data_IF_629461487301
#
_entry.id   IF_629461487301
#
_cell.length_a   1.000
_cell.length_b   1.000
_cell.length_c   1.000
_cell.angle_alpha   90.00
_cell.angle_beta   90.00
_cell.angle_gamma   90.00
#
_symmetry.space_group_name_H-M   'P 1'
#
loop_
_entity.id
_entity.type
_entity.pdbx_description
1 polymer ?
#
# COMPACT_ATOMS: atom_id res chain seq x y z
N UNK A 1 5.00 44.95 -12.65
CA UNK A 1 4.57 44.62 -11.94
C UNK A 1 4.25 43.38 -11.39
N UNK A 2 5.33 42.42 -10.86
CA UNK A 2 5.41 40.93 -10.83
C UNK A 2 4.87 40.62 -9.58
N UNK A 3 3.43 40.11 -9.91
CA UNK A 3 3.21 39.00 -8.91
C UNK A 3 4.05 37.78 -8.23
N UNK A 4 4.39 38.47 -6.90
CA UNK A 4 4.81 37.22 -6.43
C UNK A 4 4.16 36.63 -6.05
N UNK A 5 4.03 35.31 -6.44
CA UNK A 5 3.36 34.11 -5.94
C UNK A 5 3.48 33.57 -4.60
N UNK A 6 2.68 33.92 -3.80
CA UNK A 6 2.82 33.31 -2.23
C UNK A 6 2.69 31.47 -2.05
N UNK A 7 4.03 31.12 -2.39
CA UNK A 7 4.11 29.49 -1.83
C UNK A 7 3.35 29.65 -0.77
N UNK A 8 2.05 28.47 -0.68
CA UNK A 8 1.96 28.16 0.98
C UNK A 8 2.93 27.64 1.87
N UNK A 9 3.44 28.24 2.82
CA UNK A 9 4.35 28.26 4.16
C UNK A 9 3.43 26.53 4.55
N UNK A 10 4.02 25.73 4.41
CA UNK A 10 3.99 24.00 4.94
C UNK A 10 3.77 24.46 6.49
N UNK A 11 2.88 24.25 6.72
CA UNK A 11 2.67 24.13 7.94
C UNK A 11 3.51 23.09 8.74
N UNK A 12 3.80 23.93 10.30
CA UNK A 12 4.97 22.88 10.59
C UNK A 12 4.56 21.57 11.26
N UNK A 13 3.41 20.80 10.82
CA UNK A 13 2.83 19.86 11.26
C UNK A 13 3.20 19.12 10.49
N UNK A 14 2.87 19.72 9.17
CA UNK A 14 3.20 19.21 7.87
C UNK A 14 4.41 18.58 7.34
N UNK A 15 5.63 19.52 7.85
CA UNK A 15 6.97 19.21 7.76
C UNK A 15 6.91 18.04 9.12
N UNK A 16 7.07 18.40 9.99
CA UNK A 16 7.20 17.13 10.77
C UNK A 16 6.52 15.54 10.87
N UNK A 17 5.14 15.50 10.34
CA UNK A 17 5.12 14.45 9.59
C UNK A 17 5.69 13.68 8.27
N UNK A 18 6.06 14.97 7.42
CA UNK A 18 6.93 14.07 6.18
C UNK A 18 8.13 13.49 7.01
N UNK A 19 9.25 14.34 7.80
CA UNK A 19 10.13 14.19 8.36
C UNK A 19 10.03 12.82 9.23
N UNK A 20 8.51 12.61 10.16
CA UNK A 20 8.91 11.49 10.95
C UNK A 20 8.38 9.79 9.95
N UNK A 21 7.67 10.10 8.45
CA UNK A 21 7.36 9.31 7.93
C UNK A 21 8.54 8.58 6.93
N UNK A 22 9.84 9.29 6.97
CA UNK A 22 11.03 9.58 5.97
C UNK A 22 11.85 8.26 6.93
N UNK A 23 11.85 8.73 8.47
CA UNK A 23 12.98 8.02 9.35
C UNK A 23 12.13 6.41 8.99
N UNK A 24 10.58 6.34 9.24
CA UNK A 24 9.74 5.03 9.09
C UNK A 24 10.09 4.02 7.89
N UNK A 25 10.75 4.45 6.70
CA UNK A 25 10.87 3.83 5.96
C UNK A 25 11.94 3.08 5.81
N UNK A 26 13.21 4.24 6.21
CA UNK A 26 14.55 2.89 6.51
C UNK A 26 14.12 2.02 7.56
N UNK A 27 13.46 2.07 8.34
CA UNK A 27 13.98 1.22 9.69
C UNK A 27 12.78 0.33 8.88
N UNK A 28 11.88 0.05 7.90
CA UNK A 28 11.37 -1.30 7.69
C UNK A 28 12.64 -2.33 6.44
N UNK A 29 13.36 -1.25 5.61
CA UNK A 29 14.09 -2.22 5.25
C UNK A 29 15.36 -2.21 6.09
N UNK A 30 15.77 -2.01 6.79
CA UNK A 30 16.41 -2.51 8.35
C UNK A 30 16.12 -3.84 9.18
N UNK A 31 14.69 -3.72 8.84
CA UNK A 31 14.02 -5.16 9.46
C UNK A 31 13.97 -5.69 9.06
N UNK A 32 13.67 -5.60 7.68
CA UNK A 32 13.99 -6.72 6.70
C UNK A 32 15.24 -7.43 6.57
N UNK A 33 16.28 -6.41 6.51
CA UNK A 33 17.86 -6.94 6.28
C UNK A 33 18.10 -7.58 7.69
N UNK A 34 17.42 -6.91 8.87
CA UNK A 34 17.70 -8.00 10.34
C UNK A 34 17.42 -9.22 10.56
N UNK A 35 16.00 -9.55 9.86
CA UNK A 35 15.19 -10.55 9.43
C UNK A 35 16.10 -11.76 8.85
N UNK A 36 16.36 -11.32 7.47
CA UNK A 36 16.91 -11.90 6.94
C UNK A 36 18.24 -12.48 7.23
N UNK A 37 19.74 -11.92 8.49
CA UNK A 37 20.90 -12.05 8.63
C UNK A 37 20.39 -13.10 9.93
N UNK A 38 19.27 -12.74 10.70
CA UNK A 38 18.94 -13.45 12.11
C UNK A 38 18.60 -14.53 11.48
N UNK A 39 17.61 -15.13 10.56
CA UNK A 39 17.04 -16.43 10.22
C UNK A 39 18.20 -17.69 9.76
N UNK A 40 19.64 -16.54 8.68
CA UNK A 40 20.49 -17.07 7.66
C UNK A 40 21.49 -17.56 8.99
N UNK A 41 21.58 -17.13 9.96
CA UNK A 41 22.56 -17.28 10.69
C UNK A 41 22.19 -18.26 12.02
N UNK A 42 20.64 -18.17 12.41
CA UNK A 42 19.96 -19.44 12.67
C UNK A 42 20.27 -20.84 12.26
N UNK A 43 19.84 -20.61 11.07
CA UNK A 43 20.46 -21.59 10.15
C UNK A 43 21.82 -22.44 9.82
N UNK A 44 22.67 -21.77 10.32
CA UNK A 44 23.72 -21.74 10.02
C UNK A 44 24.86 -22.52 11.18
N UNK A 45 24.16 -21.80 12.46
CA UNK A 45 24.32 -22.62 13.34
C UNK A 45 24.01 -24.22 13.87
N UNK A 46 22.56 -24.24 13.36
CA UNK A 46 21.95 -25.53 13.63
C UNK A 46 21.92 -26.50 12.27
N UNK A 47 22.24 -26.22 11.37
CA UNK A 47 21.89 -27.17 10.27
C UNK A 47 23.55 -26.99 9.85
N UNK A 48 23.57 -28.62 9.00
CA UNK A 48 24.40 -28.99 7.88
C UNK A 48 24.58 -28.21 6.41
N UNK A 49 25.65 -27.86 5.91
CA UNK A 49 25.72 -27.85 4.20
C UNK A 49 24.87 -28.98 3.48
N UNK A 50 23.84 -28.98 2.34
CA UNK A 50 23.39 -30.31 2.07
C UNK A 50 24.33 -31.07 1.16
N UNK A 51 25.60 -30.79 0.62
CA UNK A 51 26.20 -30.67 -0.03
C UNK A 51 27.66 -30.23 -0.32
N UNK A 52 28.89 -30.27 -1.27
CA UNK A 52 29.51 -29.62 -2.04
C UNK A 52 29.14 -28.01 -2.74
N UNK A 53 29.47 -27.26 -2.34
CA UNK A 53 28.98 -25.37 -2.75
C UNK A 53 29.42 -25.79 -4.18
N UNK A 54 29.82 -26.58 -5.20
CA UNK A 54 29.67 -26.58 -6.70
C UNK A 54 28.29 -26.97 -6.68
N UNK A 55 27.73 -27.99 -6.19
CA UNK A 55 26.54 -28.62 -6.03
C UNK A 55 25.01 -27.64 -6.21
N UNK A 56 25.90 -27.04 -4.56
CA UNK A 56 24.22 -26.31 -4.04
C UNK A 56 24.34 -25.13 -5.46
N UNK A 57 24.94 -24.32 -5.36
CA UNK A 57 25.27 -23.20 -6.70
C UNK A 57 24.62 -23.76 -7.96
N UNK A 58 25.29 -25.28 -8.50
CA UNK A 58 24.11 -25.82 -9.15
C UNK A 58 22.94 -26.18 -10.01
N UNK A 59 21.91 -25.92 -8.07
CA UNK A 59 20.61 -26.01 -8.06
C UNK A 59 19.94 -24.59 -8.56
N UNK A 60 19.20 -25.25 -9.31
CA UNK A 60 18.16 -23.74 -10.62
C UNK A 60 16.81 -23.72 -8.84
N UNK A 61 16.70 -24.19 -8.06
CA UNK A 61 15.32 -24.19 -7.04
C UNK A 61 16.84 -22.31 -6.09
N UNK A 62 17.56 -22.92 -5.72
CA UNK A 62 17.80 -21.54 -4.80
C UNK A 62 18.13 -20.21 -5.90
N UNK A 63 18.12 -20.15 -6.90
CA UNK A 63 17.91 -18.64 -7.40
C UNK A 63 16.47 -18.52 -8.06
N UNK A 64 15.70 -19.75 -7.80
CA UNK A 64 14.49 -19.35 -7.95
C UNK A 64 13.94 -18.49 -6.20
N UNK A 65 14.29 -19.22 -5.36
CA UNK A 65 13.77 -18.40 -3.61
C UNK A 65 14.38 -17.43 -3.83
N UNK A 66 15.98 -17.39 -4.03
CA UNK A 66 16.29 -16.27 -3.58
C UNK A 66 16.06 -14.69 -4.94
N UNK A 67 15.16 -14.82 -6.00
CA UNK A 67 14.54 -14.22 -6.76
C UNK A 67 12.96 -13.80 -6.04
N UNK A 68 12.41 -14.78 -5.68
CA UNK A 68 11.48 -14.64 -4.78
C UNK A 68 11.19 -13.72 -3.50
N UNK A 69 12.59 -13.77 -2.70
CA UNK A 69 12.70 -12.97 -1.75
C UNK A 69 13.44 -11.81 -2.49
N UNK A 70 14.29 -11.44 -2.97
CA UNK A 70 14.64 -9.89 -3.68
C UNK A 70 12.77 -9.36 -4.21
N UNK A 71 11.97 -9.88 -4.57
CA UNK A 71 10.82 -9.61 -5.08
C UNK A 71 9.30 -9.04 -3.46
N UNK A 72 10.04 -9.71 -2.82
CA UNK A 72 9.67 -9.74 -1.46
C UNK A 72 9.86 -8.23 -1.27
N UNK A 73 11.30 -8.10 -0.78
CA UNK A 73 11.79 -7.14 -0.65
C UNK A 73 11.58 -5.75 -1.45
N UNK A 74 11.39 -5.92 -2.15
CA UNK A 74 11.04 -4.82 -3.64
C UNK A 74 9.65 -4.41 -3.08
N UNK A 75 8.85 -4.94 -2.92
CA UNK A 75 7.57 -5.00 -2.59
C UNK A 75 6.98 -3.90 -1.26
N UNK A 76 8.39 -4.71 -0.14
CA UNK A 76 8.45 -4.03 1.29
C UNK A 76 9.12 -2.48 1.12
N UNK A 77 9.70 -2.22 -0.52
CA UNK A 77 10.58 -1.07 -0.39
C UNK A 77 9.50 0.10 -0.85
N UNK A 78 8.24 -0.41 -2.06
CA UNK A 78 7.01 0.28 -2.36
C UNK A 78 6.25 0.79 -1.38
N UNK A 79 6.16 -0.30 -0.49
CA UNK A 79 4.70 -0.25 0.58
C UNK A 79 5.26 1.05 1.80
N UNK A 80 6.74 1.51 1.60
CA UNK A 80 7.67 2.26 2.10
C UNK A 80 7.09 3.81 1.55
N UNK A 81 6.75 3.95 0.29
CA UNK A 81 6.49 5.12 -0.32
C UNK A 81 5.25 5.45 -0.47
N UNK A 82 4.77 4.33 0.03
CA UNK A 82 3.21 4.36 -0.21
C UNK A 82 2.46 5.36 1.23
N UNK A 83 1.78 6.55 1.05
CA UNK A 83 1.04 7.65 1.63
C UNK A 83 0.29 7.74 2.24
N UNK A 84 -0.50 6.31 2.32
CA UNK A 84 -1.57 6.04 2.66
C UNK A 84 -2.19 5.76 4.51
N UNK A 85 -3.32 5.53 4.51
CA UNK A 85 -3.55 5.52 5.78
C UNK A 85 -2.89 4.46 6.56
N UNK A 86 -2.06 5.25 8.18
CA UNK A 86 -1.27 4.47 8.55
C UNK A 86 -1.30 2.84 8.69
N UNK A 87 -2.55 3.20 9.51
CA UNK A 87 -3.14 1.58 10.20
C UNK A 87 -2.82 0.73 8.75
N UNK A 88 -3.68 0.47 7.93
CA UNK A 88 -3.88 -0.15 7.47
C UNK A 88 -2.47 -0.67 6.49
N UNK A 89 -1.63 -0.15 5.92
CA UNK A 89 -0.32 0.32 5.41
C UNK A 89 0.86 -0.92 6.20
N UNK A 90 0.23 -0.64 7.27
CA UNK A 90 1.24 -1.36 8.79
C UNK A 90 1.13 -2.70 8.77
N UNK A 91 -0.06 -3.42 8.39
CA UNK A 91 -0.57 -4.43 8.13
C UNK A 91 0.03 -5.07 6.75
N UNK A 92 0.26 -4.82 6.02
CA UNK A 92 0.41 -4.80 4.80
C UNK A 92 2.51 -5.20 4.92
N UNK A 93 2.80 -4.22 5.64
CA UNK A 93 4.61 -4.11 6.05
C UNK A 93 4.91 -5.62 7.30
N UNK A 94 4.30 -5.57 8.32
CA UNK A 94 4.13 -6.53 9.04
C UNK A 94 3.97 -7.90 8.43
N UNK A 95 2.92 -8.27 7.03
CA UNK A 95 2.93 -9.34 6.69
C UNK A 95 4.09 -9.69 5.65
N UNK A 96 4.30 -8.51 4.84
CA UNK A 96 5.90 -8.86 4.38
C UNK A 96 6.84 -8.77 4.62
N UNK A 97 7.37 -8.61 6.23
CA UNK A 97 8.21 -9.39 6.70
C UNK A 97 8.42 -10.04 6.97
N UNK A 98 6.96 -10.98 7.62
CA UNK A 98 6.99 -12.25 8.07
C UNK A 98 6.85 -12.83 7.04
N UNK A 99 6.52 -13.03 5.60
CA UNK A 99 6.76 -13.71 4.66
C UNK A 99 7.75 -13.72 3.71
N UNK A 100 8.84 -12.40 4.31
CA UNK A 100 10.31 -13.01 4.01
C UNK A 100 11.11 -13.38 4.87
N UNK A 101 10.52 -13.64 6.29
CA UNK A 101 11.37 -14.28 6.89
C UNK A 101 11.16 -16.04 6.69
N UNK A 102 9.95 -16.62 6.29
CA UNK A 102 9.36 -17.63 5.89
C UNK A 102 10.46 -18.01 4.73
N UNK A 103 10.48 -16.72 3.35
CA UNK A 103 11.38 -16.73 1.99
C UNK A 103 12.99 -17.04 2.29
N UNK A 104 13.21 -16.72 3.33
CA UNK A 104 15.05 -17.01 3.96
C UNK A 104 14.89 -18.14 4.43
N UNK A 105 13.69 -19.07 5.56
CA UNK A 105 13.89 -20.19 5.54
C UNK A 105 14.10 -21.17 4.28
N UNK A 106 13.24 -21.19 2.93
CA UNK A 106 13.36 -21.32 2.09
C UNK A 106 14.56 -21.54 1.35
N UNK A 107 15.21 -20.31 1.12
CA UNK A 107 16.27 -20.42 0.82
C UNK A 107 17.80 -20.91 1.45
N UNK A 108 17.57 -21.29 3.02
CA UNK A 108 18.14 -21.72 3.47
C UNK A 108 18.16 -23.26 3.50
N UNK A 109 17.01 -23.59 3.53
CA UNK A 109 16.83 -24.90 3.05
C UNK A 109 17.29 -25.87 1.64
N UNK A 110 17.56 -25.06 0.53
CA UNK A 110 18.61 -25.13 -0.74
C UNK A 110 19.32 -25.17 -0.20
N UNK A 111 20.57 -24.71 1.02
CA UNK A 111 21.60 -24.34 1.04
C UNK A 111 21.98 -25.60 2.41
N UNK A 112 21.51 -26.06 3.20
CA UNK A 112 21.21 -26.63 4.36
C UNK A 112 20.40 -27.83 4.99
N UNK A 113 21.09 -29.18 4.95
CA UNK A 113 19.62 -30.15 5.49
C UNK A 113 19.51 -29.50 7.09
N UNK A 114 17.95 -29.16 6.90
CA UNK A 114 16.83 -28.32 7.95
C UNK A 114 16.13 -29.59 8.47
N UNK A 115 16.22 -29.78 9.87
CA UNK A 115 15.35 -30.05 10.70
C UNK A 115 13.80 -30.46 10.10
N UNK A 116 12.76 -31.78 9.98
CA UNK A 116 11.71 -31.41 9.36
C UNK A 116 10.38 -30.09 10.08
N UNK A 117 10.97 -29.91 11.31
CA UNK A 117 9.88 -29.03 12.38
C UNK A 117 10.41 -27.38 11.95
N UNK A 118 11.23 -27.55 11.19
CA UNK A 118 12.05 -25.78 11.00
C UNK A 118 10.92 -25.90 9.77
N UNK A 119 10.68 -26.64 8.40
CA UNK A 119 9.87 -26.35 7.38
C UNK A 119 8.65 -25.90 7.89
N UNK A 120 8.12 -26.97 8.37
CA UNK A 120 6.76 -26.52 8.87
C UNK A 120 5.78 -25.24 9.71
N UNK A 121 6.85 -25.54 10.74
CA UNK A 121 6.31 -24.17 11.51
C UNK A 121 7.31 -22.54 11.32
N UNK A 122 8.59 -23.12 11.03
CA UNK A 122 9.74 -21.87 10.51
C UNK A 122 9.01 -20.97 8.92
N UNK A 123 9.26 -22.01 8.44
CA UNK A 123 9.04 -21.85 6.83
C UNK A 123 7.46 -21.51 6.45
N UNK A 124 6.70 -22.31 6.34
CA UNK A 124 5.45 -22.73 6.08
C UNK A 124 4.65 -21.60 6.40
N UNK A 125 4.20 -22.09 7.89
CA UNK A 125 3.54 -21.21 9.01
C UNK A 125 3.73 -19.63 9.01
N UNK A 126 5.00 -19.04 8.81
CA UNK A 126 5.68 -17.37 8.63
C UNK A 126 5.04 -17.51 7.25
N UNK A 127 5.29 -18.16 6.20
CA UNK A 127 5.10 -17.49 5.27
C UNK A 127 3.47 -17.48 4.93
N UNK A 128 2.65 -18.39 5.11
CA UNK A 128 1.13 -18.02 5.33
C UNK A 128 0.72 -17.59 6.23
N UNK A 129 1.05 -17.12 7.37
CA UNK A 129 0.55 -16.12 7.93
C UNK A 129 1.02 -14.30 7.99
N UNK A 130 2.16 -14.61 6.70
CA UNK A 130 2.50 -13.09 6.09
C UNK A 130 1.51 -12.83 5.22
N UNK A 131 1.37 -13.81 3.79
CA UNK A 131 0.53 -14.02 3.19
C UNK A 131 -0.91 -13.55 3.51
N UNK A 132 -1.27 -13.85 4.32
CA UNK A 132 -3.05 -13.78 5.55
C UNK A 132 -2.76 -12.14 5.73
N UNK A 133 -1.78 -11.93 6.87
CA UNK A 133 -1.81 -10.35 6.65
C UNK A 133 -1.66 -9.39 6.00
N UNK A 134 -0.91 -9.65 4.78
CA UNK A 134 -0.31 -8.73 3.70
C UNK A 134 -1.93 -8.67 3.16
N UNK A 135 -2.65 -9.53 2.80
CA UNK A 135 -4.16 -9.93 2.26
C UNK A 135 -5.12 -8.75 2.96
N UNK A 136 -4.66 -9.49 4.28
CA UNK A 136 -5.89 -8.52 4.72
C UNK A 136 -5.59 -7.03 5.26
N UNK A 137 -4.40 -6.43 5.19
CA UNK A 137 -3.77 -5.14 4.59
C UNK A 137 -4.01 -4.41 3.32
N UNK A 138 -4.35 -5.45 2.07
CA UNK A 138 -4.65 -4.66 0.98
C UNK A 138 -6.17 -4.52 1.14
N UNK A 139 -6.85 -5.55 1.62
CA UNK A 139 -8.23 -5.33 1.64
C UNK A 139 -8.64 -3.80 2.67
N UNK A 140 -7.82 -4.11 3.29
CA UNK A 140 -8.34 -2.52 4.37
C UNK A 140 -8.03 -1.56 3.20
N UNK A 141 -6.86 -1.58 2.37
CA UNK A 141 -6.28 -0.48 1.80
C UNK A 141 -7.40 -0.04 0.63
N UNK A 142 -8.07 -1.25 0.18
CA UNK A 142 -9.11 -1.20 -0.96
C UNK A 142 -11.03 -0.32 -0.39
N UNK A 143 -11.16 -0.92 0.98
CA UNK A 143 -11.77 -0.49 1.75
C UNK A 143 -11.91 1.33 1.33
N UNK A 144 -10.70 1.62 2.26
CA UNK A 144 -10.11 3.32 2.49
C UNK A 144 -10.05 3.71 1.04
N UNK A 145 -9.56 3.36 0.47
CA UNK A 145 -9.83 3.73 -1.22
C UNK A 145 -11.42 4.23 -2.03
N UNK A 146 -11.90 3.26 -1.39
CA UNK A 146 -13.68 2.83 -2.09
C UNK A 146 -14.06 4.15 -1.52
N UNK A 147 -14.42 4.14 0.40
CA UNK A 147 -14.48 5.24 0.90
C UNK A 147 -14.28 6.68 0.18
N UNK A 148 -13.02 7.34 0.02
CA UNK A 148 -12.51 8.32 -0.19
C UNK A 148 -13.38 8.30 -1.65
N UNK A 149 -13.13 7.57 -2.52
CA UNK A 149 -13.40 7.58 -3.80
C UNK A 149 -14.94 8.37 -4.08
N UNK A 150 -16.09 7.53 -2.76
CA UNK A 150 -17.45 8.11 -2.51
C UNK A 150 -17.68 9.51 -2.62
N UNK A 151 -16.81 9.56 -0.97
CA UNK A 151 -16.94 10.93 -0.53
C UNK A 151 -15.67 12.37 -1.27
N UNK A 152 -15.11 11.80 -2.65
CA UNK A 152 -14.75 13.12 -3.29
C UNK A 152 -15.88 12.77 -4.81
N UNK A 153 -16.64 12.20 -4.80
CA UNK A 153 -17.38 11.94 -5.97
C UNK A 153 -18.91 12.98 -5.46
N UNK A 154 -18.98 12.65 -4.12
CA UNK A 154 -19.67 13.60 -3.49
C UNK A 154 -19.83 14.96 -3.48
N UNK A 155 -18.62 15.12 -2.91
CA UNK A 155 -17.92 16.37 -3.25
C UNK A 155 -17.95 17.48 -4.42
N UNK A 156 -17.81 16.25 -5.19
CA UNK A 156 -17.42 16.91 -6.88
C UNK A 156 -19.19 17.19 -7.42
N UNK A 157 -19.97 16.77 -6.85
CA UNK A 157 -21.63 16.55 -7.05
C UNK A 157 -22.15 18.16 -6.67
N UNK A 158 -21.75 18.80 -5.78
CA UNK A 158 -22.13 19.92 -5.10
C UNK A 158 -21.15 21.33 -5.90
N UNK A 159 -22.20 22.41 -5.71
CA UNK A 159 -21.80 24.02 -6.28
C UNK A 159 -20.54 24.15 -4.66
N UNK A 160 -19.41 24.73 -5.39
CA UNK A 160 -18.87 24.91 -3.88
C UNK A 160 -19.11 26.37 -3.31
N UNK A 161 -20.01 27.19 -3.58
CA UNK A 161 -21.06 28.40 -3.28
C UNK A 161 -21.90 28.52 -2.69
N UNK A 162 -23.12 27.27 -2.87
CA UNK A 162 -24.17 27.23 -2.55
C UNK A 162 -24.53 25.91 -1.82
N UNK A 163 -23.36 25.04 -2.13
CA UNK A 163 -23.58 23.44 -1.33
C UNK A 163 -24.94 22.97 -2.11
N UNK A 164 -25.34 23.25 -2.99
CA UNK A 164 -26.24 22.88 -3.83
C UNK A 164 -26.15 21.90 -5.08
N UNK A 165 -26.78 21.03 -5.52
CA UNK A 165 -26.58 19.98 -6.40
C UNK A 165 -26.12 21.24 -7.56
N UNK A 166 -24.65 20.76 -8.42
CA UNK A 166 -24.28 21.17 -9.62
C UNK A 166 -24.64 20.36 -10.92
N UNK A 167 -24.60 20.60 -11.76
CA UNK A 167 -24.72 20.43 -13.34
C UNK A 167 -24.91 19.10 -13.48
N UNK A 168 -23.54 18.32 -12.85
CA UNK A 168 -23.02 17.41 -13.11
C UNK A 168 -24.24 16.05 -12.31
N UNK A 169 -24.26 16.53 -10.81
CA UNK A 169 -25.79 16.14 -10.29
C UNK A 169 -26.67 16.04 -11.52
N UNK A 170 -27.08 17.14 -11.61
CA UNK A 170 -28.44 16.24 -12.38
C UNK A 170 -28.55 15.56 -13.82
N UNK A 171 -27.25 15.85 -14.26
CA UNK A 171 -27.51 14.99 -15.30
C UNK A 171 -27.27 13.73 -14.83
N UNK A 172 -26.62 13.35 -13.73
CA UNK A 172 -26.37 11.82 -13.38
C UNK A 172 -27.28 10.95 -13.04
N UNK A 173 -28.49 12.08 -12.20
CA UNK A 173 -30.10 12.07 -11.66
C UNK A 173 -31.02 11.54 -13.04
N UNK A 174 -30.48 12.47 -14.19
CA UNK A 174 -31.51 12.13 -15.13
C UNK A 174 -31.15 10.47 -16.07
N UNK A 175 -29.65 10.29 -16.02
CA UNK A 175 -29.38 8.96 -16.40
C UNK A 175 -29.83 7.92 -15.87
N UNK A 176 -29.54 8.28 -14.30
CA UNK A 176 -30.00 7.26 -13.49
C UNK A 176 -31.40 7.09 -13.46
N UNK A 177 -31.90 7.75 -13.71
CA UNK A 177 -33.89 7.44 -13.84
C UNK A 177 -34.43 7.32 -15.60
N UNK A 178 -33.35 6.77 -16.51
CA UNK A 178 -34.24 6.61 -17.61
C UNK A 178 -34.96 5.32 -17.23
N UNK A 179 -36.12 5.84 -18.52
CA UNK A 179 -37.03 4.82 -18.01
C UNK A 179 -38.06 4.73 -17.11
N UNK A 180 -38.18 5.77 -16.29
CA UNK A 180 -39.02 6.66 -15.24
C UNK A 180 -40.03 7.82 -16.18
N UNK A 181 -40.98 8.01 -15.84
CA UNK A 181 -41.76 9.23 -15.94
C UNK A 181 -41.14 10.56 -15.03
N UNK A 182 -40.54 11.52 -16.08
CA UNK A 182 -39.84 12.60 -15.43
C UNK A 182 -40.74 14.25 -15.68
N UNK A 183 -40.84 14.95 -14.48
CA UNK A 183 -41.45 15.93 -15.20
C UNK A 183 -39.96 16.94 -14.54
N UNK A 184 -39.13 17.78 -15.46
CA UNK A 184 -38.21 19.25 -15.77
C UNK A 184 -38.77 20.38 -15.68
N UNK A 185 -38.49 21.30 -14.82
CA UNK A 185 -38.41 22.41 -14.05
C UNK A 185 -37.35 23.11 -14.47
N UNK A 186 -37.22 24.10 -15.32
CA UNK A 186 -36.22 25.04 -15.48
C UNK A 186 -36.14 26.13 -15.08
N UNK A 187 -35.71 27.06 -13.84
CA UNK A 187 -35.53 28.19 -13.36
C UNK A 187 -34.43 29.18 -13.88
N UNK A 188 -34.86 30.53 -14.40
CA UNK A 188 -33.75 31.58 -14.40
C UNK A 188 -33.76 32.45 -13.81
N UNK A 189 -32.92 33.52 -13.59
CA UNK A 189 -33.20 34.46 -13.41
C UNK A 189 -33.05 35.93 -13.98
N UNK A 190 -34.32 36.28 -14.42
CA UNK A 190 -34.20 37.64 -15.39
C UNK A 190 -33.27 39.15 -15.23
N UNK A 191 -32.30 39.51 -15.84
CA UNK A 191 -31.59 40.54 -16.17
C UNK A 191 -30.60 40.14 -14.84
N UNK A 192 -30.00 38.98 -14.82
CA UNK A 192 -28.94 38.50 -14.09
C UNK A 192 -27.78 39.31 -13.95
N UNK A 193 -27.54 39.67 -15.26
CA UNK A 193 -26.38 40.00 -15.34
C UNK A 193 -26.43 41.53 -14.77
N UNK A 194 -27.27 42.09 -15.02
CA UNK A 194 -27.49 43.74 -14.39
C UNK A 194 -27.55 44.01 -13.35
N UNK A 195 -27.82 42.85 -12.36
CA UNK A 195 -27.74 42.60 -10.84
C UNK A 195 -26.07 42.09 -10.61
N UNK A 196 -25.64 41.20 -11.54
CA UNK A 196 -24.43 41.06 -11.17
C UNK A 196 -22.89 42.30 -11.48
N UNK A 197 -23.31 42.75 -12.16
CA UNK A 197 -22.00 43.99 -12.67
C UNK A 197 -22.61 45.35 -11.96
N UNK A 198 -23.36 45.34 -10.45
CA UNK A 198 -23.44 46.61 -10.15
C UNK A 198 -22.92 46.22 -8.60
#
# INVERSE_FOLDING_TARGET
MLLTRDMPMLNSEQSINIQTQSSRSGMNLFSALLIIIAVSALCIVIAKPLGPWDVIFANAGLYIDLLALLFLVFMLWISAKVRMSYVAVNWVRYGLLLWIAGCTFDVMDEIFVQPKWMGYYCEDLLRLSGMLLTTIGIYKIIERINVLYVDARSQSLKDELTQLPNRRFFIDTIREKQGHQLALMILDIDFFKNINDT
#
